data_IF_898864663325
#
_entry.id   IF_898864663325
#
_cell.length_a   1.000
_cell.length_b   1.000
_cell.length_c   1.000
_cell.angle_alpha   90.00
_cell.angle_beta   90.00
_cell.angle_gamma   90.00
#
_symmetry.space_group_name_H-M   'P 1'
#
loop_
_entity.id
_entity.type
_entity.pdbx_description
1 polymer ?
#
# COMPACT_ATOMS: atom_id res chain seq x y z
N UNK A 1 24.29 -14.07 -39.76
CA UNK A 1 22.75 -13.95 -39.80
C UNK A 1 21.95 -14.18 -38.16
N UNK A 2 21.34 -13.12 -38.15
CA UNK A 2 21.02 -12.62 -36.85
C UNK A 2 19.91 -13.68 -36.63
N UNK A 3 20.32 -14.18 -35.34
CA UNK A 3 19.27 -15.21 -34.90
C UNK A 3 17.85 -14.56 -34.35
N UNK A 4 16.72 -14.00 -35.20
CA UNK A 4 15.92 -13.16 -34.40
C UNK A 4 14.69 -14.42 -33.80
N UNK A 5 14.90 -14.43 -32.78
CA UNK A 5 14.24 -14.81 -31.28
C UNK A 5 12.48 -15.15 -31.76
N UNK A 6 12.04 -16.57 -31.71
CA UNK A 6 11.00 -16.66 -31.80
C UNK A 6 9.80 -15.39 -31.00
N UNK A 7 9.14 -15.10 -31.87
CA UNK A 7 8.14 -13.93 -31.07
C UNK A 7 7.45 -15.10 -30.34
N UNK A 8 7.56 -16.40 -30.39
CA UNK A 8 6.41 -16.94 -29.11
C UNK A 8 7.21 -17.04 -28.20
N UNK A 9 8.70 -16.62 -28.11
CA UNK A 9 9.41 -16.60 -26.74
C UNK A 9 9.36 -14.89 -26.13
N UNK A 10 9.26 -14.02 -26.91
CA UNK A 10 8.39 -13.00 -26.25
C UNK A 10 7.27 -12.49 -25.81
N UNK A 11 6.08 -13.85 -26.23
CA UNK A 11 4.79 -13.31 -25.67
C UNK A 11 5.25 -13.97 -24.43
N UNK A 12 5.46 -14.84 -24.32
CA UNK A 12 5.37 -16.05 -23.06
C UNK A 12 6.71 -15.26 -21.51
N UNK A 13 7.40 -13.85 -21.82
CA UNK A 13 8.08 -13.28 -21.52
C UNK A 13 7.07 -11.82 -20.99
N UNK A 14 6.52 -11.50 -22.16
CA UNK A 14 5.72 -10.33 -21.57
C UNK A 14 4.56 -10.88 -20.89
N UNK A 15 3.46 -11.98 -20.84
CA UNK A 15 2.78 -12.11 -19.94
C UNK A 15 3.07 -12.66 -18.66
N UNK A 16 4.73 -12.38 -18.64
CA UNK A 16 5.33 -13.46 -16.76
C UNK A 16 5.55 -11.93 -16.38
N UNK A 17 5.80 -10.90 -16.87
CA UNK A 17 6.41 -9.42 -16.62
C UNK A 17 4.85 -8.42 -16.48
N UNK A 18 3.75 -9.17 -17.01
CA UNK A 18 2.44 -7.99 -16.76
C UNK A 18 1.88 -9.09 -14.86
N UNK A 19 1.45 -9.89 -15.29
CA UNK A 19 1.18 -10.88 -13.84
C UNK A 19 2.15 -10.43 -12.48
N UNK A 20 3.27 -10.24 -12.49
CA UNK A 20 4.08 -9.93 -11.15
C UNK A 20 4.52 -8.59 -10.86
N UNK A 21 4.10 -7.49 -12.21
CA UNK A 21 3.92 -6.39 -12.17
C UNK A 21 2.48 -5.47 -11.21
N UNK A 22 1.41 -6.41 -11.20
CA UNK A 22 0.47 -5.95 -10.37
C UNK A 22 0.08 -6.23 -8.73
N UNK A 23 0.48 -7.35 -8.78
CA UNK A 23 0.80 -7.47 -7.36
C UNK A 23 1.71 -6.80 -6.74
N UNK A 24 3.03 -6.56 -6.66
CA UNK A 24 4.27 -5.77 -6.73
C UNK A 24 3.78 -4.28 -6.78
N UNK A 25 3.22 -3.92 -7.21
CA UNK A 25 2.48 -2.14 -7.46
C UNK A 25 1.75 -2.31 -6.47
N UNK A 26 0.47 -3.31 -6.49
CA UNK A 26 -0.65 -2.94 -5.02
C UNK A 26 -0.18 -3.12 -3.74
N UNK A 27 0.89 -4.27 -3.88
CA UNK A 27 1.53 -3.88 -2.16
C UNK A 27 2.48 -2.79 -1.58
N UNK A 28 3.34 -2.66 -2.55
CA UNK A 28 4.30 -1.10 -2.19
C UNK A 28 2.81 0.29 -2.58
N UNK A 29 1.87 0.16 -2.98
CA UNK A 29 1.51 1.00 -3.00
C UNK A 29 0.27 1.22 -1.39
N UNK A 30 -0.55 0.12 -1.27
CA UNK A 30 -0.61 -0.06 0.32
C UNK A 30 0.45 0.53 1.46
N UNK A 31 1.59 -0.43 1.28
CA UNK A 31 2.26 -0.02 1.96
C UNK A 31 2.71 1.29 2.44
N UNK A 32 2.60 2.21 1.11
CA UNK A 32 3.41 3.18 1.47
C UNK A 32 2.34 4.24 2.07
N UNK A 33 1.00 3.92 1.47
CA UNK A 33 -0.35 4.64 1.54
C UNK A 33 -0.45 4.14 3.79
N UNK A 34 -0.35 3.19 4.24
CA UNK A 34 -0.14 2.97 5.34
C UNK A 34 0.45 3.46 6.13
N UNK A 35 1.84 4.14 5.68
CA UNK A 35 3.24 4.27 6.44
C UNK A 35 2.82 6.28 6.51
N UNK A 36 2.49 6.40 5.51
CA UNK A 36 1.99 7.70 5.07
C UNK A 36 0.77 8.50 6.04
N UNK A 37 -0.46 7.49 6.03
CA UNK A 37 -1.65 7.70 7.02
C UNK A 37 -1.03 7.04 8.53
N UNK A 38 -0.14 6.00 8.76
CA UNK A 38 0.47 6.17 9.90
C UNK A 38 0.70 7.06 10.77
N UNK A 39 1.52 7.83 10.01
CA UNK A 39 2.51 9.25 9.97
C UNK A 39 1.92 10.54 10.59
N UNK A 40 1.10 10.61 9.68
CA UNK A 40 -0.52 11.64 9.89
C UNK A 40 -1.41 11.27 11.15
N UNK A 41 -1.77 10.19 11.44
CA UNK A 41 -2.13 9.56 12.57
C UNK A 41 -1.61 9.69 13.90
N UNK A 42 -0.38 9.72 14.02
CA UNK A 42 0.95 9.79 15.29
C UNK A 42 1.04 11.62 15.20
N UNK A 43 0.84 12.19 14.17
CA UNK A 43 1.25 13.64 13.66
C UNK A 43 0.16 14.19 14.50
N UNK A 44 -1.02 13.67 14.20
CA UNK A 44 -2.40 14.31 14.70
C UNK A 44 -2.51 14.49 16.39
N UNK A 45 -2.07 12.87 16.93
CA UNK A 45 -2.10 12.55 18.35
C UNK A 45 -1.09 13.00 19.23
N UNK A 46 0.24 13.84 18.32
CA UNK A 46 1.25 14.06 19.26
C UNK A 46 0.55 15.81 19.44
N UNK A 47 0.31 16.24 17.88
CA UNK A 47 -0.14 18.08 18.00
C UNK A 47 -1.74 17.93 18.18
N UNK A 48 -2.80 17.30 18.89
CA UNK A 48 -3.98 17.50 19.31
C UNK A 48 -4.25 16.94 19.96
N UNK A 49 -5.02 16.75 20.88
CA UNK A 49 -5.39 16.33 22.47
C UNK A 49 -6.55 15.07 22.08
N UNK A 50 -6.64 15.01 20.57
CA UNK A 50 -7.67 13.76 19.97
C UNK A 50 -7.59 12.45 20.60
N UNK A 51 -8.53 11.84 20.43
CA UNK A 51 -7.86 10.25 20.31
C UNK A 51 -8.47 9.73 19.14
N UNK A 52 -7.74 8.32 19.44
CA UNK A 52 -7.27 7.72 17.71
C UNK A 52 -8.43 7.35 17.15
N UNK A 53 -9.55 7.38 17.39
CA UNK A 53 -10.74 7.08 16.79
C UNK A 53 -11.00 8.71 16.24
N UNK A 54 -10.78 9.72 16.72
CA UNK A 54 -11.19 11.46 16.40
C UNK A 54 -10.08 11.51 14.78
N UNK A 55 -9.03 10.95 15.19
CA UNK A 55 -7.93 11.30 14.37
C UNK A 55 -8.28 10.48 13.02
N UNK A 56 -8.71 9.17 13.37
CA UNK A 56 -9.14 8.13 12.02
C UNK A 56 -10.68 8.77 11.36
N UNK A 57 -11.55 9.58 12.33
CA UNK A 57 -12.78 9.93 11.84
C UNK A 57 -11.89 11.08 10.77
N UNK A 58 -11.41 12.26 11.03
CA UNK A 58 -10.56 13.48 10.64
C UNK A 58 -9.74 13.05 9.23
N UNK A 59 -9.19 12.03 9.22
CA UNK A 59 -8.11 11.16 7.95
C UNK A 59 -9.69 10.51 6.79
N UNK A 60 -10.90 10.44 7.37
CA UNK A 60 -12.51 9.80 6.50
C UNK A 60 -12.02 8.07 7.04
N UNK A 61 -10.82 7.96 7.57
CA UNK A 61 -11.09 5.97 7.54
C UNK A 61 -12.17 5.78 7.75
N UNK A 62 -12.54 4.86 7.36
CA UNK A 62 -13.99 3.31 7.90
C UNK A 62 -13.92 2.74 8.37
N UNK A 63 -15.18 2.68 9.37
CA UNK A 63 -14.97 1.82 10.21
C UNK A 63 -14.55 0.62 10.21
N UNK A 64 -14.79 -0.23 8.82
CA UNK A 64 -13.77 -1.44 8.52
C UNK A 64 -12.70 -1.40 8.63
N UNK A 65 -11.69 -0.42 8.08
CA UNK A 65 -10.31 -0.13 7.90
C UNK A 65 -9.67 0.29 9.29
N UNK A 66 -10.46 1.06 10.47
CA UNK A 66 -9.89 0.75 11.61
C UNK A 66 -8.94 -0.09 12.46
N UNK A 67 -9.41 -1.19 12.89
CA UNK A 67 -8.67 -2.32 13.15
C UNK A 67 -7.28 -2.29 12.50
N UNK A 68 -7.18 -2.03 11.35
CA UNK A 68 -5.65 -2.03 10.60
C UNK A 68 -4.69 -0.76 10.94
N UNK A 69 -5.36 -0.04 11.01
CA UNK A 69 -4.61 1.22 11.85
C UNK A 69 -4.47 1.27 12.91
N UNK A 70 -5.56 0.81 13.51
CA UNK A 70 -5.14 0.21 15.18
C UNK A 70 -3.72 -0.44 15.11
N UNK A 71 -4.28 -1.85 14.85
CA UNK A 71 -3.00 -2.53 15.15
C UNK A 71 -1.28 -2.35 14.08
N UNK A 72 -1.53 -0.96 13.12
CA UNK A 72 -0.26 -0.62 12.69
C UNK A 72 0.49 0.43 13.71
N UNK A 73 -0.08 0.92 14.51
CA UNK A 73 -0.09 1.95 15.79
C UNK A 73 0.39 0.84 16.98
N UNK A 74 0.18 -0.16 17.02
CA UNK A 74 0.59 -1.05 17.96
C UNK A 74 2.27 -1.83 17.91
N UNK A 75 1.91 -2.25 16.25
CA UNK A 75 3.23 -2.73 15.77
C UNK A 75 4.79 -1.38 15.87
N UNK A 76 5.75 -1.70 17.12
CA UNK A 76 6.34 -0.12 17.65
C UNK A 76 7.65 -0.28 16.62
#
# INVERSE_FOLDING_TARGET
MTEVMPQFIQVKLDRAKKETTEEVTEEVTKETTDKVTRDYLLNILNTTNLTLDGAMDLLGIPEADRPMYKDLLKKK
#
